data_IF_147886414175
#
_entry.id   IF_147886414175
#
_cell.length_a   1.000
_cell.length_b   1.000
_cell.length_c   1.000
_cell.angle_alpha   90.00
_cell.angle_beta   90.00
_cell.angle_gamma   90.00
#
_symmetry.space_group_name_H-M   'P 1'
#
loop_
_entity.id
_entity.type
_entity.pdbx_description
1 polymer ?
#
# COMPACT_ATOMS: atom_id res chain seq x y z
N UNK A 1 -12.17 10.83 27.37
CA UNK A 1 -12.30 11.21 25.61
C UNK A 1 -10.96 10.81 25.24
N UNK A 2 -10.56 9.77 24.59
CA UNK A 2 -10.85 9.24 23.56
C UNK A 2 -10.48 9.98 22.32
N UNK A 3 -9.29 9.62 21.95
CA UNK A 3 -8.92 8.59 20.83
C UNK A 3 -7.40 8.79 20.97
N UNK A 4 -6.90 7.68 21.51
CA UNK A 4 -6.52 6.30 20.73
C UNK A 4 -4.89 6.71 19.68
N UNK A 5 -3.58 6.67 19.92
CA UNK A 5 -2.72 5.58 19.63
C UNK A 5 -3.07 4.93 18.62
N UNK A 6 -3.69 5.25 17.28
CA UNK A 6 -3.71 4.77 16.01
C UNK A 6 -2.99 5.34 14.92
N UNK A 7 -1.63 5.01 15.34
CA UNK A 7 -0.61 4.53 14.24
C UNK A 7 -0.51 5.89 13.19
N UNK A 8 -0.74 6.86 12.91
CA UNK A 8 -0.60 8.07 12.04
C UNK A 8 -0.78 7.71 10.73
N UNK A 9 -1.52 6.72 10.43
CA UNK A 9 -2.59 6.25 8.88
C UNK A 9 -3.67 7.37 8.80
N UNK A 10 -3.51 8.02 7.61
CA UNK A 10 -4.71 9.32 7.55
C UNK A 10 -6.15 8.50 7.20
N UNK A 11 -5.67 7.05 6.20
CA UNK A 11 -6.82 6.19 5.61
C UNK A 11 -6.11 5.71 4.73
N UNK A 12 -6.94 4.63 4.38
CA UNK A 12 -6.39 3.34 3.67
C UNK A 12 -7.02 3.61 1.82
N UNK A 13 -6.15 3.73 1.27
CA UNK A 13 -6.60 3.60 -0.24
C UNK A 13 -6.43 2.53 -0.91
N UNK A 14 -7.02 2.02 -1.99
CA UNK A 14 -6.59 1.10 -3.02
C UNK A 14 -5.77 1.44 -3.79
N UNK A 15 -4.52 1.00 -4.62
CA UNK A 15 -4.11 1.22 -5.45
C UNK A 15 -4.72 1.68 -7.02
N UNK A 16 -5.88 0.64 -7.09
CA UNK A 16 -6.42 1.39 -8.19
C UNK A 16 -7.32 2.83 -8.34
N UNK A 17 -7.07 3.48 -7.05
CA UNK A 17 -7.51 4.74 -7.37
C UNK A 17 -6.74 5.61 -7.26
N UNK A 18 -4.96 5.00 -7.15
CA UNK A 18 -4.14 5.67 -7.38
C UNK A 18 -3.71 5.88 -8.99
N UNK A 19 -2.73 6.79 -8.97
CA UNK A 19 -2.13 7.32 -10.73
C UNK A 19 -0.63 6.39 -10.56
N UNK A 20 -0.76 5.87 -11.43
CA UNK A 20 0.71 5.02 -11.49
C UNK A 20 1.36 6.14 -12.72
N UNK A 21 2.54 6.42 -12.62
CA UNK A 21 3.73 7.18 -13.00
C UNK A 21 4.81 6.03 -13.61
N UNK A 22 4.26 5.62 -15.13
CA UNK A 22 5.64 5.06 -15.39
C UNK A 22 6.69 5.06 -15.48
N UNK A 23 6.88 6.28 -16.13
CA UNK A 23 8.22 7.17 -15.93
C UNK A 23 8.96 7.21 -14.82
N UNK A 24 8.53 7.29 -13.63
CA UNK A 24 9.11 7.25 -12.52
C UNK A 24 8.88 6.06 -11.53
N UNK A 25 7.87 4.68 -11.78
CA UNK A 25 7.72 3.71 -11.50
C UNK A 25 6.97 3.86 -9.86
N UNK A 26 6.00 5.05 -9.55
CA UNK A 26 5.33 5.16 -8.58
C UNK A 26 4.35 5.70 -8.93
N UNK A 27 3.11 5.67 -7.16
CA UNK A 27 1.89 5.74 -7.61
C UNK A 27 1.93 7.14 -6.67
N UNK A 28 0.95 7.71 -7.34
CA UNK A 28 0.46 9.22 -6.67
C UNK A 28 -1.04 9.64 -6.39
N UNK A 29 -1.61 10.01 -5.50
CA UNK A 29 -2.74 10.30 -5.44
C UNK A 29 -2.56 11.46 -4.76
N UNK A 30 -4.06 12.51 -4.75
CA UNK A 30 -4.29 13.50 -4.36
C UNK A 30 -4.40 14.20 -3.32
N UNK A 31 -4.25 14.64 -2.64
CA UNK A 31 -3.82 15.03 -0.96
C UNK A 31 -4.88 16.14 -0.58
N UNK A 32 -5.38 15.55 0.20
CA UNK A 32 -6.20 16.80 0.55
C UNK A 32 -6.21 18.11 1.13
N UNK A 33 -4.72 18.19 1.46
CA UNK A 33 -3.85 19.25 2.03
C UNK A 33 -3.57 20.57 0.56
N UNK A 34 -3.40 19.95 -0.27
CA UNK A 34 -3.32 20.55 -1.82
C UNK A 34 -1.97 19.96 -2.49
N UNK A 35 -1.42 18.89 -1.98
CA UNK A 35 -0.23 18.33 -2.64
C UNK A 35 -0.55 16.98 -3.16
N UNK A 36 0.81 15.85 -3.34
CA UNK A 36 0.15 14.65 -4.10
C UNK A 36 0.79 13.72 -2.57
N UNK A 37 0.18 12.95 -2.59
CA UNK A 37 0.72 11.59 -1.95
C UNK A 37 2.06 10.66 -3.18
N UNK A 38 3.07 10.15 -2.92
CA UNK A 38 3.54 9.31 -3.52
C UNK A 38 4.82 8.13 -2.96
N UNK A 39 4.14 7.47 -3.31
CA UNK A 39 4.72 6.15 -3.05
C UNK A 39 5.69 5.31 -3.80
N UNK A 40 6.73 4.45 -4.18
CA UNK A 40 7.22 3.49 -4.96
C UNK A 40 6.79 2.12 -5.05
N UNK A 41 6.69 1.77 -6.12
CA UNK A 41 6.23 0.29 -6.65
C UNK A 41 7.13 -0.80 -5.64
N UNK A 42 8.29 -0.47 -6.36
CA UNK A 42 9.79 -1.62 -5.70
C UNK A 42 9.40 -1.77 -4.04
N UNK A 43 8.53 -0.56 -2.94
CA UNK A 43 8.50 -0.40 -2.11
C UNK A 43 6.54 -1.56 -1.50
N UNK A 44 5.93 -1.01 -2.72
CA UNK A 44 4.62 -1.73 -2.32
C UNK A 44 4.82 -3.68 -2.66
N UNK A 45 6.39 -3.90 -3.46
CA UNK A 45 7.02 -5.09 -3.76
C UNK A 45 6.93 -6.15 -2.74
N UNK A 46 7.29 -5.12 -1.16
CA UNK A 46 8.44 -5.81 -0.39
C UNK A 46 7.67 -6.06 0.40
N UNK A 47 6.19 -6.27 0.42
CA UNK A 47 5.18 -6.26 1.67
C UNK A 47 5.54 -5.62 2.84
N UNK A 48 6.29 -4.94 2.96
CA UNK A 48 6.79 -4.36 4.47
C UNK A 48 6.39 -2.54 4.44
N UNK A 49 6.24 -1.79 3.36
CA UNK A 49 6.13 -0.49 3.33
C UNK A 49 5.05 -0.25 2.20
N UNK A 50 3.66 -0.29 2.24
CA UNK A 50 2.35 0.00 1.78
C UNK A 50 2.40 1.56 2.20
N UNK A 51 3.12 2.48 2.81
CA UNK A 51 2.39 3.94 3.04
C UNK A 51 2.85 4.61 2.37
N UNK A 52 1.86 5.42 1.65
CA UNK A 52 2.14 6.83 1.05
C UNK A 52 2.27 7.58 1.68
N UNK A 53 3.49 8.57 1.58
CA UNK A 53 3.78 9.78 2.62
C UNK A 53 3.83 11.20 1.98
N UNK A 54 2.71 12.24 2.35
CA UNK A 54 3.06 13.36 1.73
C UNK A 54 4.25 13.85 1.98
N UNK A 55 4.76 15.21 1.20
CA UNK A 55 6.11 15.75 1.82
C UNK A 55 5.37 17.18 2.46
N UNK A 56 4.79 17.42 1.92
CA UNK A 56 3.92 18.65 2.84
C UNK A 56 3.02 18.25 3.98
N UNK A 57 2.62 17.65 4.81
CA UNK A 57 1.32 17.21 4.77
C UNK A 57 1.75 16.39 6.09
N UNK A 58 2.60 15.62 6.34
CA UNK A 58 3.68 14.80 6.82
C UNK A 58 2.88 13.26 7.63
N UNK A 59 1.55 13.32 6.28
CA UNK A 59 0.28 12.82 6.56
C UNK A 59 0.82 11.37 5.66
N UNK A 60 0.11 9.64 6.38
CA UNK A 60 1.02 9.05 5.49
C UNK A 60 -0.29 8.05 5.93
N UNK A 61 -0.69 7.57 4.28
CA UNK A 61 -2.26 6.39 4.03
C UNK A 61 -1.40 5.42 3.63
N UNK A 62 -2.44 4.38 3.68
CA UNK A 62 -1.71 2.71 3.71
C UNK A 62 -2.43 2.63 2.32
N UNK A 63 -1.32 2.29 1.41
CA UNK A 63 -2.25 1.53 0.08
C UNK A 63 -2.30 0.50 0.25
N UNK A 64 -3.67 -0.10 -0.18
CA UNK A 64 -4.20 -1.76 -0.13
C UNK A 64 -3.95 -1.96 -1.69
N UNK A 65 -2.90 -3.40 -1.82
CA UNK A 65 -2.89 -3.49 -3.07
C UNK A 65 -2.78 -5.43 -3.16
N UNK A 66 -3.27 -5.73 -4.20
CA UNK A 66 -3.21 -7.49 -4.10
C UNK A 66 -1.79 -7.54 -4.85
N UNK A 67 -0.97 -8.90 -4.56
CA UNK A 67 0.26 -9.43 -4.83
C UNK A 67 -0.10 -10.58 -6.49
N UNK A 68 -1.78 -10.49 -6.71
CA UNK A 68 -1.57 -10.81 -7.72
C UNK A 68 -2.47 -10.02 -8.82
N UNK A 69 -2.57 -8.67 -8.54
CA UNK A 69 -2.57 -7.39 -9.68
C UNK A 69 -1.16 -6.52 -9.81
N UNK A 70 -0.24 -7.19 -9.04
CA UNK A 70 1.24 -6.84 -9.73
C UNK A 70 2.21 -7.63 -10.47
N UNK A 71 2.62 -7.11 -11.50
CA UNK A 71 3.18 -7.46 -12.18
C UNK A 71 4.66 -7.92 -10.95
N UNK A 72 4.52 -9.36 -10.72
CA UNK A 72 5.46 -10.39 -10.78
C UNK A 72 5.93 -10.74 -9.24
N UNK A 73 6.12 -11.32 -8.28
CA UNK A 73 7.34 -11.65 -7.54
C UNK A 73 7.32 -13.33 -6.59
N UNK A 74 6.43 -13.85 -6.46
CA UNK A 74 6.44 -15.13 -6.10
C UNK A 74 7.32 -15.06 -4.47
N UNK A 75 6.50 -14.88 -3.53
CA UNK A 75 6.66 -15.49 -2.13
C UNK A 75 5.32 -15.23 -1.16
N UNK A 76 4.78 -16.17 -0.33
CA UNK A 76 5.47 -17.42 0.39
C UNK A 76 4.12 -17.43 1.59
N UNK A 77 2.58 -17.19 0.73
CA UNK A 77 2.31 -18.15 1.97
C UNK A 77 1.34 -19.49 1.81
N UNK A 78 2.46 -20.21 2.07
CA UNK A 78 1.55 -21.86 2.35
C UNK A 78 0.63 -21.90 3.25
N UNK A 79 -0.45 -22.23 2.73
CA UNK A 79 -1.42 -22.67 3.66
C UNK A 79 -2.22 -24.45 3.37
N UNK A 80 -1.50 -25.06 4.14
CA UNK A 80 -1.02 -26.63 4.03
C UNK A 80 -2.55 -27.06 4.68
N UNK A 81 -3.56 -27.40 4.40
CA UNK A 81 -4.13 -28.71 5.15
C UNK A 81 -3.94 -30.04 4.06
N UNK A 82 -3.39 -30.97 4.50
CA UNK A 82 -3.41 -31.66 4.08
C UNK A 82 -4.66 -33.43 3.85
N UNK A 83 -4.39 -33.82 3.31
CA UNK A 83 -5.53 -34.91 3.30
C UNK A 83 -5.66 -35.82 4.33
N UNK A 84 -6.45 -36.48 4.79
CA UNK A 84 -6.77 -37.66 5.53
C UNK A 84 -7.70 -38.13 4.80
N UNK A 85 -6.95 -39.80 4.69
CA UNK A 85 -8.29 -40.79 3.53
C UNK A 85 -9.26 -41.33 4.49
N UNK A 86 -10.34 -42.07 4.48
CA UNK A 86 -11.15 -42.50 4.67
C UNK A 86 -10.85 -43.69 6.29
#
# INVERSE_FOLDING_TARGET
>A
MSDDDDLAIYDEVEIEDMTWDESRGLYTHPCPCGDRFEIALEDLLDESNDIAVCPSCSLMIRVIYDLDTLPQGANGASGGSVAVTA
#
